data_IF_559379680030
#
_entry.id   IF_559379680030
#
_cell.length_a   1.000
_cell.length_b   1.000
_cell.length_c   1.000
_cell.angle_alpha   90.00
_cell.angle_beta   90.00
_cell.angle_gamma   90.00
#
_symmetry.space_group_name_H-M   'P 1'
#
loop_
_entity.id
_entity.type
_entity.pdbx_description
1 polymer ?
#
# COMPACT_ATOMS: atom_id res chain seq x y z
N UNK A 1 13.64 -2.67 -12.02
CA UNK A 1 12.63 -2.71 -10.98
C UNK A 1 12.13 -1.31 -10.65
N UNK A 2 10.84 -1.17 -10.63
CA UNK A 2 10.17 0.04 -10.17
C UNK A 2 9.05 -0.40 -9.25
N UNK A 3 8.23 0.50 -8.81
CA UNK A 3 7.14 0.12 -7.95
C UNK A 3 5.81 0.20 -8.67
N UNK A 4 5.07 -0.86 -8.62
CA UNK A 4 3.73 -0.89 -9.17
C UNK A 4 2.76 -0.94 -8.00
N UNK A 5 1.66 -0.26 -8.13
CA UNK A 5 0.75 -0.14 -7.03
C UNK A 5 -0.39 -1.16 -7.12
N UNK A 6 -0.81 -1.66 -5.98
CA UNK A 6 -1.92 -2.57 -5.89
C UNK A 6 -2.62 -2.29 -4.55
N UNK A 7 -3.87 -1.82 -4.58
CA UNK A 7 -4.61 -1.49 -3.35
C UNK A 7 -5.14 -2.71 -2.58
N UNK A 8 -5.61 -3.71 -3.27
CA UNK A 8 -6.25 -4.80 -2.59
C UNK A 8 -5.34 -5.95 -2.29
N UNK A 9 -5.53 -6.46 -1.11
CA UNK A 9 -4.80 -7.55 -0.58
C UNK A 9 -5.04 -7.60 0.89
N UNK A 10 -4.27 -6.86 1.61
CA UNK A 10 -4.44 -6.79 3.05
C UNK A 10 -5.18 -5.52 3.46
N UNK A 11 -4.95 -4.46 2.71
CA UNK A 11 -5.57 -3.19 3.00
C UNK A 11 -7.06 -3.17 2.66
N UNK A 12 -7.84 -2.53 3.52
CA UNK A 12 -9.23 -2.21 3.33
C UNK A 12 -9.58 -1.07 4.31
N UNK A 13 -9.83 0.12 3.79
CA UNK A 13 -10.21 1.23 4.65
C UNK A 13 -9.54 2.53 4.26
N UNK A 14 -8.78 3.11 5.17
CA UNK A 14 -8.11 4.37 4.95
C UNK A 14 -6.61 4.20 5.12
N UNK A 15 -5.85 5.21 4.78
CA UNK A 15 -4.41 5.14 4.99
C UNK A 15 -4.08 5.83 6.28
N UNK A 16 -3.90 5.05 7.33
CA UNK A 16 -3.62 5.61 8.62
C UNK A 16 -2.20 6.12 8.70
N UNK A 17 -1.26 5.22 8.73
CA UNK A 17 0.14 5.56 8.81
C UNK A 17 0.87 4.85 7.71
N UNK A 18 1.73 5.59 7.02
CA UNK A 18 2.49 5.09 5.86
C UNK A 18 3.25 3.84 6.23
N UNK A 19 4.07 3.96 7.25
CA UNK A 19 4.96 2.89 7.68
C UNK A 19 4.22 1.67 8.16
N UNK A 20 3.08 1.90 8.77
CA UNK A 20 2.25 0.85 9.31
C UNK A 20 1.73 -0.06 8.22
N UNK A 21 0.97 0.50 7.29
CA UNK A 21 0.39 -0.30 6.25
C UNK A 21 1.41 -0.74 5.22
N UNK A 22 2.51 -0.01 5.09
CA UNK A 22 3.65 -0.40 4.25
C UNK A 22 4.10 -1.78 4.72
N UNK A 23 4.43 -1.83 6.01
CA UNK A 23 4.89 -3.02 6.68
C UNK A 23 3.83 -4.11 6.60
N UNK A 24 2.58 -3.72 6.79
CA UNK A 24 1.44 -4.62 6.70
C UNK A 24 1.36 -5.27 5.33
N UNK A 25 1.59 -4.49 4.27
CA UNK A 25 1.52 -5.02 2.93
C UNK A 25 2.60 -6.07 2.79
N UNK A 26 3.82 -5.62 3.06
CA UNK A 26 5.05 -6.42 2.94
C UNK A 26 4.93 -7.75 3.71
N UNK A 27 4.28 -7.72 4.85
CA UNK A 27 4.09 -8.92 5.63
C UNK A 27 2.98 -9.79 5.10
N UNK A 28 1.88 -9.18 4.70
CA UNK A 28 0.68 -9.96 4.43
C UNK A 28 0.63 -10.39 3.00
N UNK A 29 0.57 -9.45 2.11
CA UNK A 29 0.45 -9.76 0.72
C UNK A 29 1.81 -9.82 0.07
N UNK A 30 2.79 -9.43 0.86
CA UNK A 30 4.18 -9.46 0.52
C UNK A 30 4.53 -8.55 -0.62
N UNK A 31 4.38 -7.29 -0.33
CA UNK A 31 4.72 -6.24 -1.23
C UNK A 31 6.13 -5.78 -0.92
N UNK A 32 6.61 -4.81 -1.65
CA UNK A 32 7.93 -4.31 -1.44
C UNK A 32 7.87 -2.99 -0.67
N UNK A 33 6.79 -2.28 -0.87
CA UNK A 33 6.60 -1.00 -0.26
C UNK A 33 5.07 -0.78 -0.12
N UNK A 34 4.67 0.33 0.42
CA UNK A 34 3.28 0.65 0.60
C UNK A 34 3.18 2.02 1.18
N UNK A 35 2.23 2.81 0.73
CA UNK A 35 2.10 4.20 1.23
C UNK A 35 0.73 4.77 0.94
N UNK A 36 0.49 5.96 1.46
CA UNK A 36 -0.73 6.68 1.23
C UNK A 36 -0.71 7.27 -0.16
N UNK A 37 -1.39 6.66 -1.06
CA UNK A 37 -1.46 7.22 -2.38
C UNK A 37 -2.76 7.95 -2.50
N UNK A 38 -2.70 9.14 -3.01
CA UNK A 38 -3.87 9.95 -3.10
C UNK A 38 -4.65 9.65 -4.35
N UNK A 39 -5.57 8.77 -4.22
CA UNK A 39 -6.54 8.52 -5.22
C UNK A 39 -7.78 9.28 -4.80
N UNK A 40 -8.51 9.82 -5.73
CA UNK A 40 -9.67 10.61 -5.39
C UNK A 40 -10.70 9.75 -4.65
N UNK A 41 -11.30 10.23 -3.54
CA UNK A 41 -11.04 11.56 -2.97
C UNK A 41 -10.20 11.54 -1.67
N UNK A 42 -9.49 10.45 -1.38
CA UNK A 42 -8.77 10.35 -0.11
C UNK A 42 -7.65 9.32 -0.16
N UNK A 43 -6.63 9.56 0.66
CA UNK A 43 -5.46 8.69 0.79
C UNK A 43 -5.81 7.29 1.22
N UNK A 44 -5.25 6.34 0.53
CA UNK A 44 -5.44 4.94 0.80
C UNK A 44 -4.10 4.26 0.83
N UNK A 45 -3.98 3.19 1.58
CA UNK A 45 -2.75 2.44 1.63
C UNK A 45 -2.67 1.59 0.42
N UNK A 46 -1.87 1.99 -0.50
CA UNK A 46 -1.71 1.22 -1.65
C UNK A 46 -0.40 0.50 -1.51
N UNK A 47 -0.43 -0.79 -1.72
CA UNK A 47 0.73 -1.60 -1.58
C UNK A 47 1.53 -1.55 -2.86
N UNK A 48 2.81 -1.43 -2.74
CA UNK A 48 3.67 -1.31 -3.88
C UNK A 48 4.50 -2.55 -4.05
N UNK A 49 4.39 -3.12 -5.19
CA UNK A 49 5.08 -4.32 -5.54
C UNK A 49 6.20 -3.98 -6.51
N UNK A 50 7.22 -4.83 -6.61
CA UNK A 50 8.31 -4.58 -7.52
C UNK A 50 7.92 -4.92 -8.95
N UNK A 51 7.91 -3.94 -9.78
CA UNK A 51 7.62 -4.07 -11.17
C UNK A 51 8.60 -3.22 -11.92
#
# INVERSE_FOLDING_TARGET
>A
QKLCQRPSGTWSGVCGNNNACKNQCIRLEKARHGSCNYVFPAHKCICYFPC
#
